data_IF_050202105188
#
_entry.id   IF_050202105188
#
_cell.length_a   1.000
_cell.length_b   1.000
_cell.length_c   1.000
_cell.angle_alpha   90.00
_cell.angle_beta   90.00
_cell.angle_gamma   90.00
#
_symmetry.space_group_name_H-M   'P 1'
#
loop_
_entity.id
_entity.type
_entity.pdbx_description
1 polymer ?
#
# COMPACT_ATOMS: atom_id res chain seq x y z
N UNK A 1 -1.94 -40.02 5.42
CA UNK A 1 -3.01 -38.72 5.45
C UNK A 1 -2.80 -37.41 5.52
N UNK A 2 -2.67 -36.13 4.97
CA UNK A 2 -2.90 -35.05 5.25
C UNK A 2 -3.11 -34.47 6.45
N UNK A 3 -2.27 -33.98 6.99
CA UNK A 3 -2.59 -33.06 8.30
C UNK A 3 -3.92 -31.97 8.01
N UNK A 4 -4.24 -31.73 9.00
CA UNK A 4 -5.35 -30.79 8.70
C UNK A 4 -5.47 -29.77 9.88
N UNK A 5 -4.74 -28.91 9.76
CA UNK A 5 -4.38 -28.21 11.12
C UNK A 5 -5.39 -26.56 10.79
N UNK A 6 -6.19 -26.57 12.12
CA UNK A 6 -7.13 -25.51 12.36
C UNK A 6 -6.12 -23.95 13.71
N UNK A 7 -6.80 -23.20 13.61
CA UNK A 7 -5.92 -22.26 14.48
C UNK A 7 -7.14 -21.03 14.18
N UNK A 8 -7.41 -20.18 15.04
CA UNK A 8 -8.22 -19.12 14.91
C UNK A 8 -7.99 -17.50 15.71
N UNK A 9 -8.41 -16.75 15.94
CA UNK A 9 -7.92 -15.69 16.37
C UNK A 9 -9.09 -14.42 15.88
N UNK A 10 -8.84 -13.25 16.14
CA UNK A 10 -9.48 -12.35 15.49
C UNK A 10 -8.90 -11.43 14.27
N UNK A 11 -7.42 -12.12 14.61
CA UNK A 11 -6.46 -11.02 13.29
C UNK A 11 -7.08 -9.55 12.90
N UNK A 12 -7.20 -8.67 14.13
CA UNK A 12 -7.48 -7.08 13.89
C UNK A 12 -5.92 -6.42 14.10
N UNK A 13 -6.00 -5.79 13.29
CA UNK A 13 -4.48 -5.35 12.72
C UNK A 13 -3.62 -6.05 12.60
N UNK A 14 -3.71 -7.21 11.27
CA UNK A 14 -2.61 -8.62 11.16
C UNK A 14 -1.39 -8.10 11.61
N UNK A 15 -0.84 -8.65 11.56
CA UNK A 15 0.81 -7.76 12.24
C UNK A 15 1.93 -9.26 12.43
N UNK A 16 3.00 -9.02 12.35
CA UNK A 16 4.15 -9.82 12.08
C UNK A 16 3.97 -10.99 13.15
N UNK A 17 3.90 -10.66 14.36
CA UNK A 17 3.18 -12.07 15.26
C UNK A 17 2.18 -12.48 15.11
N UNK A 18 0.97 -12.52 14.61
CA UNK A 18 0.37 -13.24 13.83
C UNK A 18 0.30 -13.93 12.41
N UNK A 19 1.55 -13.31 11.45
CA UNK A 19 1.78 -13.93 10.97
C UNK A 19 2.74 -15.19 10.81
N UNK A 20 3.90 -14.69 12.18
CA UNK A 20 4.85 -16.04 12.65
C UNK A 20 4.06 -16.96 13.54
N UNK A 21 2.89 -16.71 14.16
CA UNK A 21 1.97 -17.88 14.80
C UNK A 21 1.24 -18.74 13.69
N UNK A 22 0.56 -18.31 12.86
CA UNK A 22 -0.22 -18.95 11.55
C UNK A 22 1.03 -20.01 11.11
N UNK A 23 2.24 -19.38 10.83
CA UNK A 23 3.68 -20.28 9.75
C UNK A 23 3.31 -21.53 10.62
N UNK A 24 3.81 -21.21 12.58
CA UNK A 24 4.28 -21.58 13.60
C UNK A 24 3.42 -22.96 13.76
N UNK A 25 1.60 -22.75 13.87
CA UNK A 25 0.89 -23.80 13.47
C UNK A 25 0.78 -24.79 12.47
N UNK A 26 0.52 -24.37 11.32
CA UNK A 26 0.99 -24.92 9.75
C UNK A 26 2.44 -25.82 9.99
N UNK A 27 3.27 -25.25 10.68
CA UNK A 27 4.64 -26.67 10.75
C UNK A 27 4.37 -27.39 11.55
N UNK A 28 3.39 -27.40 12.84
CA UNK A 28 3.50 -28.59 13.90
C UNK A 28 2.23 -29.90 12.71
N UNK A 29 1.82 -29.38 11.46
CA UNK A 29 1.19 -30.70 10.33
C UNK A 29 2.71 -31.32 9.92
N UNK A 30 3.31 -30.76 9.44
CA UNK A 30 4.15 -31.21 8.87
C UNK A 30 4.46 -30.82 7.32
N UNK A 31 5.24 -30.97 6.41
CA UNK A 31 6.01 -30.15 4.81
C UNK A 31 4.28 -30.37 3.93
N UNK A 32 3.08 -30.95 4.48
CA UNK A 32 1.96 -31.24 3.47
C UNK A 32 0.56 -31.09 4.43
N UNK A 33 0.84 -30.34 5.25
CA UNK A 33 -0.33 -29.82 6.44
C UNK A 33 -1.25 -28.42 5.62
N UNK A 34 -2.11 -29.03 5.43
CA UNK A 34 -3.56 -28.15 5.09
C UNK A 34 -3.93 -26.87 6.68
N UNK A 35 -3.95 -25.83 5.83
CA UNK A 35 -4.15 -24.60 7.34
C UNK A 35 -5.54 -24.15 6.71
N UNK A 36 -6.65 -24.48 8.37
CA UNK A 36 -7.67 -23.74 8.22
C UNK A 36 -7.58 -22.57 8.88
N UNK A 37 -7.95 -21.48 9.05
CA UNK A 37 -7.81 -20.47 9.55
C UNK A 37 -9.61 -19.80 10.15
N UNK A 38 -9.77 -20.06 11.06
CA UNK A 38 -10.60 -19.34 11.94
C UNK A 38 -10.54 -18.14 12.12
N UNK A 39 -11.76 -17.02 11.62
CA UNK A 39 -11.07 -15.33 11.81
C UNK A 39 -12.98 -15.24 12.39
N UNK A 40 -12.71 -15.00 13.97
CA UNK A 40 -14.05 -14.31 14.86
C UNK A 40 -14.73 -13.23 14.12
N UNK A 41 -15.82 -13.51 14.32
CA UNK A 41 -16.99 -11.98 14.11
C UNK A 41 -16.49 -11.03 14.48
N UNK A 42 -16.98 -9.67 14.12
CA UNK A 42 -17.24 -8.65 15.47
C UNK A 42 -17.84 -8.91 16.27
N UNK A 43 -19.44 -9.37 16.36
CA UNK A 43 -19.79 -9.24 17.22
C UNK A 43 -19.51 -10.54 18.51
N UNK A 44 -19.16 -11.72 17.82
CA UNK A 44 -18.45 -12.51 18.98
C UNK A 44 -17.45 -12.08 19.90
N UNK A 45 -16.65 -11.10 18.77
CA UNK A 45 -15.39 -10.13 19.66
C UNK A 45 -16.05 -9.38 20.61
N UNK A 46 -16.91 -8.77 20.49
CA UNK A 46 -17.11 -7.97 21.15
C UNK A 46 -17.90 -8.30 22.31
N UNK A 47 -18.42 -9.39 22.29
CA UNK A 47 -18.90 -10.16 23.70
C UNK A 47 -18.09 -10.35 24.52
N UNK A 48 -16.60 -10.74 24.03
CA UNK A 48 -15.36 -10.84 25.21
C UNK A 48 -13.98 -9.67 25.42
N UNK A 49 -13.80 -9.32 24.07
CA UNK A 49 -12.88 -8.13 24.18
C UNK A 49 -13.65 -6.53 23.11
N UNK A 50 -12.60 -5.56 23.45
CA UNK A 50 -12.74 -4.57 22.31
C UNK A 50 -13.26 -5.04 20.90
N UNK A 51 -14.24 -3.98 20.48
CA UNK A 51 -14.63 -4.24 18.89
C UNK A 51 -13.64 -4.13 18.22
N UNK A 52 -12.86 -4.90 16.59
CA UNK A 52 -11.98 -4.97 16.28
C UNK A 52 -11.71 -3.61 15.42
N UNK A 53 -11.01 -3.09 14.92
CA UNK A 53 -10.82 -1.56 14.28
C UNK A 53 -10.96 -2.07 12.51
N UNK A 54 -10.47 -3.62 12.50
CA UNK A 54 -10.75 -3.85 11.20
C UNK A 54 -11.87 -4.18 11.25
N UNK A 55 -13.26 -4.25 10.15
CA UNK A 55 -14.18 -5.14 9.86
C UNK A 55 -13.82 -6.74 10.13
N UNK A 56 -14.88 -7.50 9.90
CA UNK A 56 -14.70 -8.98 9.77
C UNK A 56 -14.62 -9.29 8.69
N UNK A 57 -15.34 -8.67 7.57
CA UNK A 57 -15.15 -8.93 5.70
C UNK A 57 -13.71 -8.78 5.43
N UNK A 58 -13.27 -7.59 6.25
CA UNK A 58 -11.34 -7.29 5.24
C UNK A 58 -10.76 -8.31 6.10
N UNK A 59 -11.01 -8.40 7.53
CA UNK A 59 -9.45 -9.63 8.61
C UNK A 59 -10.19 -11.06 7.68
N UNK A 60 -10.50 -11.64 7.07
CA UNK A 60 -11.00 -12.15 5.77
C UNK A 60 -10.32 -12.50 4.60
N UNK A 61 -10.18 -11.21 4.43
CA UNK A 61 -9.65 -11.11 2.86
C UNK A 61 -8.32 -11.08 2.96
N UNK A 62 -7.96 -10.15 4.37
CA UNK A 62 -6.36 -10.46 4.71
C UNK A 62 -5.69 -11.48 5.28
N UNK A 63 -6.26 -12.20 6.09
CA UNK A 63 -5.40 -13.73 6.32
C UNK A 63 -5.76 -14.58 4.80
N UNK A 64 -6.87 -14.55 3.94
CA UNK A 64 -6.30 -15.26 2.86
C UNK A 64 -5.80 -14.90 1.67
N UNK A 65 -4.91 -13.30 2.03
CA UNK A 65 -4.38 -13.01 0.88
C UNK A 65 -2.63 -13.81 1.51
N UNK A 66 -2.42 -14.43 2.26
CA UNK A 66 -1.37 -15.00 3.01
C UNK A 66 -0.67 -16.47 2.25
N UNK A 67 -0.17 -16.30 1.54
CA UNK A 67 0.22 -17.82 0.57
C UNK A 67 0.21 -18.73 1.10
N UNK A 68 0.32 -18.87 2.62
CA UNK A 68 0.80 -19.96 3.20
C UNK A 68 -0.77 -20.48 3.78
N UNK A 69 -2.00 -20.33 3.90
CA UNK A 69 -2.82 -20.12 4.19
C UNK A 69 -3.79 -20.76 3.04
N UNK A 70 -3.95 -22.22 3.48
CA UNK A 70 -5.03 -23.10 2.77
C UNK A 70 -6.48 -22.70 2.05
N UNK A 71 -6.94 -22.20 3.72
CA UNK A 71 -8.91 -22.07 3.41
C UNK A 71 -9.24 -21.36 5.09
N UNK A 72 -10.17 -19.97 4.96
CA UNK A 72 -10.71 -19.29 5.83
C UNK A 72 -11.76 -19.25 5.84
N UNK A 73 -12.45 -19.18 7.28
CA UNK A 73 -13.53 -19.51 7.43
C UNK A 73 -13.97 -19.14 8.80
N UNK A 74 -15.21 -18.71 9.46
CA UNK A 74 -15.81 -17.80 10.50
C UNK A 74 -15.31 -18.80 11.00
N UNK A 75 -14.43 -18.54 12.70
CA UNK A 75 -14.59 -19.11 13.85
C UNK A 75 -15.81 -19.31 14.40
N UNK A 76 -16.05 -20.24 15.07
CA UNK A 76 -17.23 -21.06 15.78
C UNK A 76 -16.56 -20.24 16.94
N UNK A 77 -17.62 -19.60 18.05
CA UNK A 77 -17.25 -19.12 19.26
C UNK A 77 -16.88 -20.37 20.19
N UNK A 78 -17.43 -21.86 20.21
CA UNK A 78 -17.13 -22.95 20.63
C UNK A 78 -16.88 -24.04 19.54
N UNK A 79 -15.72 -24.67 19.85
CA UNK A 79 -15.28 -25.99 18.76
C UNK A 79 -15.79 -27.15 19.79
N UNK A 80 -16.27 -27.97 18.77
CA UNK A 80 -16.75 -29.44 18.84
C UNK A 80 -16.29 -30.48 18.60
N UNK A 81 -16.48 -31.79 18.47
CA UNK A 81 -16.58 -32.84 17.67
C UNK A 81 -17.01 -32.91 16.61
N UNK A 82 -18.24 -32.42 16.19
CA UNK A 82 -18.77 -32.15 15.08
C UNK A 82 -18.42 -31.04 14.11
N UNK A 83 -17.80 -30.24 14.77
CA UNK A 83 -16.59 -29.15 13.99
C UNK A 83 -15.85 -29.62 13.63
N UNK A 84 -15.18 -29.99 14.10
CA UNK A 84 -13.46 -30.73 14.23
C UNK A 84 -13.73 -32.05 12.85
N UNK A 85 -14.68 -33.00 12.97
CA UNK A 85 -15.05 -33.61 12.17
C UNK A 85 -15.65 -33.76 10.60
N UNK A 86 -16.21 -32.03 10.65
CA UNK A 86 -16.65 -31.99 9.45
C UNK A 86 -15.44 -31.42 8.23
N UNK A 87 -14.78 -30.55 9.03
CA UNK A 87 -13.68 -30.02 8.54
C UNK A 87 -12.44 -31.00 8.19
N UNK A 88 -12.37 -32.03 8.84
CA UNK A 88 -11.74 -33.16 8.79
C UNK A 88 -10.37 -32.32 9.73
N UNK A 89 -10.21 -31.43 10.94
CA UNK A 89 -9.59 -31.31 11.18
C UNK A 89 -8.62 -32.21 12.28
N UNK A 90 -7.43 -32.68 12.01
CA UNK A 90 -6.63 -33.44 12.97
C UNK A 90 -5.93 -32.64 14.02
N UNK A 91 -5.62 -31.59 14.14
CA UNK A 91 -5.41 -30.53 15.27
C UNK A 91 -5.27 -29.15 15.19
N UNK A 92 -5.81 -29.10 16.48
CA UNK A 92 -6.01 -27.48 17.06
C UNK A 92 -4.90 -26.87 17.87
N UNK A 93 -4.35 -25.80 16.88
CA UNK A 93 -3.30 -25.11 17.10
C UNK A 93 -3.63 -23.55 17.27
N UNK A 94 -3.11 -23.02 18.66
CA UNK A 94 -3.63 -21.73 19.51
C UNK A 94 -2.20 -21.42 20.02
N UNK A 95 -2.60 -19.93 20.09
CA UNK A 95 -1.46 -19.08 21.05
C UNK A 95 -1.94 -19.46 22.59
N UNK A 96 -0.16 -19.32 23.33
CA UNK A 96 -0.70 -19.40 24.83
C UNK A 96 -0.88 -18.67 25.57
N UNK A 97 -2.28 -18.35 25.56
CA UNK A 97 -2.83 -17.22 25.66
C UNK A 97 -3.88 -17.50 27.22
N UNK A 98 -3.75 -16.69 28.32
CA UNK A 98 -5.05 -17.19 29.42
C UNK A 98 -6.30 -17.37 28.98
N UNK A 99 -6.91 -18.20 28.71
CA UNK A 99 -8.51 -18.34 28.34
C UNK A 99 -8.95 -17.42 29.57
N UNK A 100 -9.48 -16.32 28.99
CA UNK A 100 -10.77 -15.82 30.47
C UNK A 100 -11.47 -16.65 31.12
N UNK A 101 -12.53 -16.18 31.61
CA UNK A 101 -13.35 -17.10 32.70
C UNK A 101 -13.70 -18.24 31.54
N UNK A 102 -14.10 -18.16 30.52
CA UNK A 102 -15.09 -18.84 29.53
C UNK A 102 -13.72 -20.13 28.75
N UNK A 103 -13.93 -21.22 28.56
CA UNK A 103 -12.68 -21.92 27.77
C UNK A 103 -13.65 -22.55 26.66
N UNK A 104 -12.80 -21.68 25.56
CA UNK A 104 -13.57 -21.51 23.77
C UNK A 104 -13.09 -22.86 23.43
N UNK A 105 -12.34 -23.20 24.21
CA UNK A 105 -11.13 -24.58 23.15
C UNK A 105 -11.72 -25.96 23.92
N UNK A 106 -12.79 -25.53 24.80
CA UNK A 106 -13.27 -27.33 25.63
C UNK A 106 -13.32 -28.59 24.79
N UNK A 107 -13.78 -28.59 23.65
CA UNK A 107 -13.77 -29.33 22.61
C UNK A 107 -12.24 -29.73 22.16
N UNK A 108 -11.49 -28.98 21.79
CA UNK A 108 -9.97 -29.70 21.36
C UNK A 108 -9.71 -30.21 22.80
N UNK A 109 -9.61 -29.59 23.83
CA UNK A 109 -9.00 -29.98 25.17
C UNK A 109 -9.66 -31.77 25.09
N UNK A 110 -10.99 -31.66 25.20
CA UNK A 110 -11.73 -32.94 25.55
C UNK A 110 -11.03 -33.62 24.41
N UNK A 111 -11.00 -33.92 23.22
CA UNK A 111 -10.52 -34.89 22.27
C UNK A 111 -8.88 -34.67 21.93
N UNK A 112 -8.13 -33.90 23.09
CA UNK A 112 -6.59 -34.05 23.04
C UNK A 112 -6.29 -33.88 21.87
N UNK A 113 -6.59 -32.79 21.19
CA UNK A 113 -6.02 -32.72 19.51
C UNK A 113 -6.03 -31.35 19.69
N UNK A 114 -5.82 -30.70 20.81
CA UNK A 114 -5.45 -29.42 20.76
C UNK A 114 -3.61 -28.93 21.07
N UNK A 115 -3.29 -28.17 20.55
CA UNK A 115 -1.69 -28.10 21.06
C UNK A 115 -1.49 -26.64 21.30
N UNK A 116 -1.08 -25.97 22.24
CA UNK A 116 -0.19 -24.62 22.39
C UNK A 116 1.10 -23.81 21.87
N UNK A 117 0.84 -22.72 21.06
CA UNK A 117 2.40 -22.33 20.92
C UNK A 117 2.63 -20.49 21.47
N UNK A 118 4.18 -20.99 21.72
CA UNK A 118 4.47 -19.42 22.35
C UNK A 118 4.00 -18.16 21.69
N UNK A 119 4.13 -17.55 22.54
CA UNK A 119 3.44 -15.85 21.32
C UNK A 119 5.52 -15.29 21.14
N UNK A 120 5.10 -14.49 20.23
CA UNK A 120 6.13 -13.66 19.89
C UNK A 120 5.61 -12.06 20.80
N UNK A 121 6.52 -11.36 21.38
CA UNK A 121 5.92 -10.51 22.70
C UNK A 121 6.45 -8.99 22.03
N UNK A 122 7.15 -8.94 20.73
CA UNK A 122 7.29 -7.95 20.58
C UNK A 122 6.13 -7.36 19.70
N UNK A 123 5.27 -7.60 19.09
CA UNK A 123 4.30 -6.98 18.49
C UNK A 123 2.48 -7.27 18.60
N UNK A 124 1.86 -6.18 19.22
CA UNK A 124 0.30 -7.10 19.52
C UNK A 124 -0.46 -6.21 18.90
N UNK A 125 -1.67 -6.51 18.69
CA UNK A 125 -2.53 -5.38 18.56
C UNK A 125 -2.75 -4.54 19.31
N UNK A 126 -2.73 -4.57 20.56
CA UNK A 126 -2.78 -3.15 21.70
C UNK A 126 -1.33 -2.62 21.44
N UNK A 127 -0.27 -2.94 21.27
CA UNK A 127 0.87 -2.12 20.61
C UNK A 127 0.36 -1.20 19.33
N UNK A 128 -0.02 -1.70 18.31
CA UNK A 128 -0.54 -0.83 16.80
C UNK A 128 -1.66 0.36 17.04
N UNK A 129 -2.20 -0.33 18.63
CA UNK A 129 -3.82 0.76 18.73
C UNK A 129 -3.00 2.18 19.77
N UNK A 130 -2.38 1.53 20.95
CA UNK A 130 -1.46 2.54 21.09
C UNK A 130 -0.53 3.65 20.17
N UNK A 131 -0.10 3.53 19.30
CA UNK A 131 0.52 4.13 18.38
C UNK A 131 -0.72 4.92 17.18
N UNK A 132 -1.30 4.01 17.17
CA UNK A 132 -2.58 5.08 16.65
C UNK A 132 -3.25 5.97 17.72
N UNK A 133 -3.45 5.62 18.41
CA UNK A 133 -3.66 7.08 19.78
C UNK A 133 -2.77 7.91 19.34
N UNK A 134 -1.34 7.89 20.07
CA UNK A 134 -0.86 8.70 20.41
C UNK A 134 -0.52 9.85 19.14
N UNK A 135 -0.37 9.08 17.56
CA UNK A 135 -0.49 9.74 16.47
C UNK A 135 -2.21 10.60 16.11
N UNK A 136 -3.14 10.18 15.92
CA UNK A 136 -4.11 10.23 15.77
C UNK A 136 -4.66 11.16 16.75
N UNK A 137 -5.01 10.30 18.08
CA UNK A 137 -6.09 10.54 19.40
C UNK A 137 -6.82 9.45 19.80
N UNK A 138 -6.91 9.42 20.80
CA UNK A 138 -8.25 8.39 21.54
C UNK A 138 -9.04 8.38 21.15
N UNK A 139 -9.41 9.45 20.68
CA UNK A 139 -11.35 9.44 20.07
C UNK A 139 -11.27 8.94 18.07
N UNK A 140 -9.93 8.16 17.57
CA UNK A 140 -10.28 8.00 16.50
C UNK A 140 -11.37 6.88 15.74
N UNK A 141 -11.60 7.34 14.28
CA UNK A 141 -12.49 6.52 13.73
C UNK A 141 -11.63 6.26 12.67
N UNK A 142 -12.34 5.30 12.46
CA UNK A 142 -11.59 4.03 10.67
C UNK A 142 -12.85 3.86 9.80
N UNK A 143 -12.43 4.53 8.83
CA UNK A 143 -13.68 4.63 7.66
C UNK A 143 -13.10 3.84 6.71
N UNK A 144 -13.55 2.64 6.11
CA UNK A 144 -13.02 1.89 4.43
C UNK A 144 -12.98 2.61 3.46
N UNK A 145 -11.81 2.90 3.18
CA UNK A 145 -11.64 3.79 1.67
C UNK A 145 -11.88 2.71 0.54
N UNK A 146 -12.91 2.45 -0.38
CA UNK A 146 -13.42 1.85 -1.23
C UNK A 146 -11.98 1.78 -2.23
N UNK A 147 -11.55 0.83 -2.51
CA UNK A 147 -10.43 0.27 -3.30
C UNK A 147 -10.76 -1.49 -3.78
N UNK A 148 -10.29 -1.59 -4.32
CA UNK A 148 -10.00 -3.31 -4.76
C UNK A 148 -9.09 -3.89 -3.91
N UNK A 149 -8.94 -5.43 -4.01
CA UNK A 149 -8.50 -6.40 -3.08
C UNK A 149 -7.06 -6.25 -3.37
N UNK A 150 -6.49 -5.24 -3.58
CA UNK A 150 -5.29 -4.69 -3.83
C UNK A 150 -4.94 -3.82 -2.95
N UNK A 151 -5.81 -2.95 -2.26
CA UNK A 151 -6.46 -1.57 -2.10
C UNK A 151 -6.75 -1.41 -0.83
N UNK A 152 -6.45 -2.26 0.29
CA UNK A 152 -7.10 -2.18 1.54
C UNK A 152 -6.66 -1.21 2.10
N UNK A 153 -7.13 -0.25 2.20
CA UNK A 153 -6.94 1.29 2.66
C UNK A 153 -8.15 1.87 4.05
N UNK A 154 -7.75 2.55 5.08
CA UNK A 154 -8.68 3.16 6.13
C UNK A 154 -8.50 4.43 5.99
N UNK A 155 -9.51 5.10 5.71
CA UNK A 155 -9.50 6.88 6.35
C UNK A 155 -9.38 6.81 8.31
N UNK A 156 -8.53 7.06 8.61
CA UNK A 156 -8.27 7.31 10.34
C UNK A 156 -8.19 8.82 10.69
N UNK A 157 -9.45 8.88 11.36
CA UNK A 157 -9.53 10.38 11.92
C UNK A 157 -10.12 10.81 13.26
N UNK A 158 -9.55 11.98 14.14
CA UNK A 158 -10.50 11.91 15.14
C UNK A 158 -11.25 12.77 15.34
N UNK A 159 -12.35 13.06 15.88
CA UNK A 159 -13.19 13.86 15.72
C UNK A 159 -12.90 15.39 16.71
N UNK A 160 -11.80 15.52 17.61
CA UNK A 160 -11.39 16.93 18.65
C UNK A 160 -10.22 17.15 18.12
N UNK A 161 -9.74 15.93 17.02
CA UNK A 161 -7.96 16.46 16.39
C UNK A 161 -8.19 16.67 14.59
N UNK A 162 -8.35 18.05 14.29
CA UNK A 162 -8.14 17.78 12.64
C UNK A 162 -7.48 17.22 11.81
N UNK A 163 -6.40 16.08 12.34
CA UNK A 163 -5.63 15.36 11.77
C UNK A 163 -6.49 14.04 11.35
N UNK A 164 -6.04 13.72 10.45
CA UNK A 164 -6.69 12.80 9.31
C UNK A 164 -5.36 12.10 8.64
N UNK A 165 -5.82 10.52 9.08
CA UNK A 165 -4.32 9.32 8.42
C UNK A 165 -5.27 8.58 7.25
N UNK A 166 -4.29 7.81 6.85
CA UNK A 166 -4.37 7.30 5.95
C UNK A 166 -4.03 5.51 6.64
N UNK A 167 -4.44 4.56 6.97
CA UNK A 167 -3.80 3.15 7.46
C UNK A 167 -3.72 2.17 5.29
N UNK A 168 -2.86 2.11 5.79
CA UNK A 168 -3.06 0.96 4.15
C UNK A 168 -2.40 -0.18 4.78
N UNK A 169 -2.96 -1.64 4.35
CA UNK A 169 -2.29 -2.73 4.55
C UNK A 169 -1.68 -2.70 3.15
N UNK A 170 -0.31 -3.72 4.01
CA UNK A 170 0.82 -3.66 3.11
C UNK A 170 0.76 -5.59 2.51
N UNK A 171 0.99 -5.66 1.34
CA UNK A 171 1.50 -7.18 0.93
C UNK A 171 2.59 -7.05 0.74
N UNK A 172 3.38 -8.37 0.93
CA UNK A 172 4.74 -8.66 0.87
C UNK A 172 5.24 -8.24 -0.41
N UNK A 173 4.96 -7.69 -1.49
CA UNK A 173 5.54 -7.05 -2.62
C UNK A 173 5.62 -5.69 -1.69
N UNK A 174 4.71 -5.20 -1.18
CA UNK A 174 4.58 -3.46 -0.89
C UNK A 174 5.69 -3.12 0.26
N UNK A 175 5.91 -4.04 1.61
CA UNK A 175 6.30 -3.32 2.62
C UNK A 175 7.81 -2.89 2.21
N UNK A 176 8.38 -3.89 1.18
CA UNK A 176 10.28 -2.90 1.09
C UNK A 176 10.03 -1.72 0.37
N UNK A 177 8.82 -1.33 -0.22
CA UNK A 177 9.15 0.25 -0.60
C UNK A 177 7.98 1.23 0.26
N UNK A 178 7.13 0.88 0.67
CA UNK A 178 7.45 1.48 1.78
C UNK A 178 8.22 1.70 3.25
N UNK A 179 8.69 0.51 3.59
CA UNK A 179 10.01 0.69 4.40
C UNK A 179 11.01 2.01 3.94
N UNK A 180 10.90 2.13 2.73
CA UNK A 180 11.98 3.43 2.81
C UNK A 180 11.53 4.67 2.58
N UNK A 181 9.97 4.65 2.47
CA UNK A 181 9.43 6.04 2.97
C UNK A 181 9.64 6.66 4.44
N UNK A 182 9.69 7.59 4.51
CA UNK A 182 10.73 8.62 5.41
C UNK A 182 8.70 9.35 6.00
N UNK A 183 8.25 9.45 5.15
CA UNK A 183 6.75 9.84 5.08
C UNK A 183 5.62 8.94 5.88
N UNK A 184 5.93 8.13 6.39
CA UNK A 184 5.16 6.85 6.59
C UNK A 184 5.53 6.48 7.95
N UNK A 185 4.94 6.03 8.39
CA UNK A 185 4.62 5.16 9.84
C UNK A 185 4.54 3.50 9.71
N UNK A 186 5.37 2.44 9.99
CA UNK A 186 5.02 1.35 9.54
C UNK A 186 4.23 0.76 10.86
N UNK A 187 3.37 -0.11 11.05
CA UNK A 187 2.56 -0.17 12.11
C UNK A 187 2.18 -1.84 12.01
N UNK A 188 2.71 -2.78 13.08
CA UNK A 188 3.18 -3.95 13.02
C UNK A 188 3.44 -4.85 12.03
N UNK A 189 4.59 -4.18 10.90
CA UNK A 189 4.94 -4.70 10.21
C UNK A 189 4.04 -5.18 8.46
N UNK A 190 3.36 -4.33 8.55
CA UNK A 190 2.16 -4.57 7.40
C UNK A 190 0.96 -4.02 7.32
N UNK A 191 0.93 -2.97 7.77
CA UNK A 191 0.39 -1.31 7.80
C UNK A 191 1.45 -0.28 7.62
N UNK A 192 0.72 0.19 6.81
CA UNK A 192 1.72 2.20 6.48
C UNK A 192 0.63 3.10 7.54
N UNK A 193 0.94 3.52 8.27
CA UNK A 193 0.32 4.92 8.69
C UNK A 193 0.71 6.43 7.87
N UNK A 194 0.15 7.14 7.10
CA UNK A 194 0.84 8.23 6.73
C UNK A 194 -0.10 9.43 6.54
N UNK A 195 -0.41 10.67 6.07
CA UNK A 195 -0.70 11.80 6.77
C UNK A 195 -1.97 11.54 5.52
N UNK A 196 -3.24 11.71 5.80
CA UNK A 196 -4.30 12.20 4.98
C UNK A 196 -4.20 13.24 4.35
N UNK A 197 -4.28 13.30 2.89
CA UNK A 197 -4.12 14.47 2.59
C UNK A 197 -5.64 14.72 1.93
N UNK A 198 -6.21 15.54 2.39
CA UNK A 198 -7.69 16.02 1.61
C UNK A 198 -7.41 16.91 0.54
N UNK A 199 -8.32 16.07 -0.40
CA UNK A 199 -7.70 15.83 -1.98
C UNK A 199 -7.24 15.42 -2.95
N UNK A 200 -6.59 14.17 -2.18
CA UNK A 200 -5.73 13.42 -2.57
C UNK A 200 -6.56 11.67 -2.38
N UNK A 201 -7.40 11.51 -1.40
CA UNK A 201 -8.19 10.73 -0.93
C UNK A 201 -9.59 10.99 -1.15
N UNK A 202 -10.39 11.05 -1.71
CA UNK A 202 -11.80 11.52 -1.89
C UNK A 202 -12.23 11.89 -3.84
N UNK A 203 -13.32 12.80 -3.62
CA UNK A 203 -13.26 13.29 -5.32
C UNK A 203 -12.44 14.66 -5.29
N UNK A 204 -11.86 15.00 -6.40
CA UNK A 204 -10.86 16.38 -6.45
C UNK A 204 -11.32 16.28 -8.16
N UNK A 205 -11.34 17.56 -8.51
CA UNK A 205 -11.04 18.02 -10.03
C UNK A 205 -9.42 18.52 -10.10
N UNK A 206 -8.99 18.82 -11.10
CA UNK A 206 -7.24 19.17 -11.72
C UNK A 206 -6.65 20.01 -10.80
N UNK A 207 -7.40 21.60 -10.64
CA UNK A 207 -7.21 22.40 -10.25
C UNK A 207 -6.81 22.36 -8.60
N UNK A 208 -7.70 21.49 -7.54
CA UNK A 208 -7.53 20.91 -6.81
C UNK A 208 -6.40 20.49 -6.37
N UNK A 209 -6.12 19.49 -7.34
CA UNK A 209 -4.49 18.60 -7.50
C UNK A 209 -3.24 19.58 -7.65
N UNK A 210 -3.63 20.65 -8.30
CA UNK A 210 -2.53 21.63 -8.92
C UNK A 210 -2.32 22.45 -7.53
N UNK A 211 -3.25 22.98 -7.17
CA UNK A 211 -3.46 23.59 -5.43
C UNK A 211 -2.31 22.85 -4.90
N UNK A 212 -2.95 21.75 -4.54
CA UNK A 212 -1.96 20.58 -3.33
C UNK A 212 -0.55 20.45 -3.52
N UNK A 213 -0.25 20.15 -4.82
CA UNK A 213 0.85 20.59 -5.15
C UNK A 213 1.82 21.71 -4.97
N UNK A 214 1.21 22.61 -5.25
CA UNK A 214 1.67 24.01 -4.73
C UNK A 214 1.88 24.10 -3.37
N UNK A 215 1.13 23.93 -2.52
CA UNK A 215 1.29 24.07 -0.82
C UNK A 215 2.29 23.37 -0.52
N UNK A 216 2.38 21.74 -0.90
CA UNK A 216 3.07 20.95 -0.92
C UNK A 216 4.55 21.52 -0.81
N UNK A 217 4.68 21.86 -1.86
CA UNK A 217 6.32 22.80 -2.63
C UNK A 217 6.58 24.23 -1.45
N UNK A 218 5.52 24.50 -1.07
CA UNK A 218 5.37 25.68 0.10
C UNK A 218 5.83 25.25 1.24
N UNK A 219 5.17 24.00 1.88
CA UNK A 219 4.94 23.56 2.85
C UNK A 219 6.47 22.87 3.65
N UNK A 220 6.89 21.95 2.78
CA UNK A 220 8.08 21.52 2.43
C UNK A 220 9.35 22.15 2.46
N UNK A 221 10.62 22.06 3.54
CA UNK A 221 11.15 22.93 3.58
C UNK A 221 12.73 21.98 3.85
N UNK A 222 12.27 20.82 3.41
CA UNK A 222 13.92 19.73 3.61
C UNK A 222 14.51 19.48 1.95
N UNK A 223 13.81 20.26 0.95
CA UNK A 223 14.33 19.51 -0.59
C UNK A 223 15.69 19.88 -0.31
N UNK A 224 16.19 18.77 -1.35
CA UNK A 224 17.52 18.30 -1.46
C UNK A 224 18.17 19.34 -2.93
N UNK A 225 18.53 20.17 -3.34
CA UNK A 225 18.77 20.59 -4.73
C UNK A 225 19.43 19.82 -5.27
N UNK A 226 19.10 20.02 -6.79
CA UNK A 226 19.53 19.02 -7.81
C UNK A 226 21.30 18.88 -7.66
N UNK A 227 22.25 19.38 -7.46
CA UNK A 227 23.30 19.43 -7.12
C UNK A 227 23.53 18.72 -6.04
N UNK A 228 22.99 18.86 -4.89
CA UNK A 228 23.44 17.80 -3.31
C UNK A 228 22.63 16.81 -4.07
N UNK A 229 21.70 16.68 -4.69
CA UNK A 229 20.92 15.18 -4.69
C UNK A 229 21.85 14.41 -6.04
N UNK A 230 22.73 14.64 -6.83
CA UNK A 230 23.43 14.38 -7.71
C UNK A 230 25.17 13.71 -6.86
N UNK A 231 25.26 14.47 -5.65
CA UNK A 231 26.34 13.77 -4.83
C UNK A 231 26.13 13.06 -4.04
N UNK A 232 24.68 12.99 -3.91
CA UNK A 232 24.56 11.69 -2.72
C UNK A 232 24.03 10.60 -3.24
N UNK A 233 23.22 10.81 -4.70
CA UNK A 233 22.84 9.79 -5.48
C UNK A 233 23.74 9.36 -6.61
N UNK A 234 24.30 7.99 -6.59
CA UNK A 234 24.97 7.48 -7.60
C UNK A 234 24.15 7.60 -8.63
N UNK A 235 23.00 7.22 -8.51
CA UNK A 235 22.28 6.67 -9.80
C UNK A 235 20.71 7.38 -9.78
N UNK A 236 20.71 7.98 -10.76
CA UNK A 236 18.67 8.43 -10.75
C UNK A 236 17.68 7.55 -10.93
N UNK A 237 17.23 7.75 -10.46
CA UNK A 237 15.81 6.58 -10.04
C UNK A 237 16.04 5.29 -10.18
N UNK A 238 16.69 4.99 -9.55
CA UNK A 238 17.44 3.26 -9.85
C UNK A 238 16.20 2.02 -10.48
N UNK A 239 14.99 2.67 -9.41
CA UNK A 239 14.08 1.93 -9.88
C UNK A 239 12.83 1.69 -11.23
N UNK A 240 13.60 2.61 -11.60
CA UNK A 240 13.13 2.94 -13.16
C UNK A 240 13.99 2.92 -14.41
N UNK A 241 14.97 3.01 -14.01
CA UNK A 241 16.28 2.97 -14.76
C UNK A 241 16.64 1.87 -15.58
N UNK A 242 16.00 0.83 -14.93
CA UNK A 242 16.07 -0.94 -15.09
C UNK A 242 15.33 -1.46 -16.08
N UNK A 243 14.16 -0.14 -16.89
CA UNK A 243 13.13 -0.84 -17.85
C UNK A 243 13.93 0.69 -18.87
N UNK A 244 14.87 1.76 -18.94
CA UNK A 244 15.48 2.17 -20.07
C UNK A 244 16.44 1.14 -20.99
N UNK A 245 16.00 1.06 -22.03
CA UNK A 245 17.18 0.62 -23.05
C UNK A 245 18.19 1.29 -23.89
N UNK A 246 18.58 1.29 -24.20
CA UNK A 246 20.05 2.05 -24.61
C UNK A 246 19.47 2.89 -25.97
N UNK A 247 18.80 2.58 -27.01
CA UNK A 247 17.74 3.22 -27.58
C UNK A 247 17.43 5.07 -27.05
N UNK A 248 16.84 4.61 -25.84
CA UNK A 248 16.24 5.40 -25.22
C UNK A 248 16.93 6.32 -24.35
N UNK A 249 18.29 5.46 -23.65
CA UNK A 249 19.04 6.63 -23.16
C UNK A 249 19.68 7.78 -24.31
N UNK A 250 19.97 7.31 -25.57
CA UNK A 250 20.37 8.08 -26.50
C UNK A 250 19.96 9.35 -26.77
N UNK A 251 18.00 9.36 -26.81
CA UNK A 251 17.14 9.75 -26.90
C UNK A 251 17.25 11.04 -25.53
N UNK A 252 17.57 10.47 -24.30
CA UNK A 252 17.34 10.86 -22.98
C UNK A 252 18.60 11.98 -23.23
N UNK A 253 19.67 11.62 -23.54
CA UNK A 253 21.05 12.04 -23.82
C UNK A 253 21.09 13.38 -24.58
N UNK A 254 20.14 13.37 -25.98
CA UNK A 254 20.22 14.22 -26.77
C UNK A 254 19.29 15.27 -26.67
N UNK A 255 18.03 15.18 -25.44
CA UNK A 255 17.25 16.27 -25.13
C UNK A 255 17.37 16.93 -23.49
N UNK A 256 18.92 16.30 -23.18
CA UNK A 256 20.14 16.73 -22.04
C UNK A 256 19.19 16.64 -20.89
N UNK A 257 18.54 15.70 -20.80
CA UNK A 257 17.83 15.21 -19.76
C UNK A 257 18.39 15.27 -17.85
N UNK A 258 19.31 14.24 -18.48
CA UNK A 258 20.60 14.06 -17.50
C UNK A 258 21.28 15.35 -16.60
N UNK A 259 21.05 16.44 -17.84
CA UNK A 259 21.95 17.86 -16.99
C UNK A 259 21.00 18.79 -16.46
N UNK A 260 19.70 18.85 -17.08
CA UNK A 260 18.59 19.29 -16.71
C UNK A 260 17.99 18.63 -14.91
N UNK A 261 17.98 17.75 -14.77
CA UNK A 261 17.45 16.44 -13.88
C UNK A 261 18.03 17.06 -12.38
N UNK A 262 19.79 17.38 -12.41
CA UNK A 262 20.25 17.60 -11.44
C UNK A 262 20.96 18.98 -11.42
N UNK A 263 19.84 19.97 -12.34
CA UNK A 263 20.15 21.89 -12.42
C UNK A 263 19.97 22.11 -10.52
N UNK A 264 21.05 23.02 -10.24
CA UNK A 264 20.37 23.48 -8.75
C UNK A 264 19.54 23.99 -8.56
N UNK A 265 18.63 24.43 -9.29
CA UNK A 265 16.97 24.74 -9.50
C UNK A 265 16.05 24.08 -8.84
N UNK A 266 16.33 21.89 -9.28
CA UNK A 266 15.72 21.52 -8.80
C UNK A 266 15.75 21.04 -7.42
N UNK A 267 14.49 20.88 -7.07
CA UNK A 267 13.91 20.29 -5.58
C UNK A 267 13.52 18.90 -5.49
N UNK A 268 14.30 18.23 -4.96
CA UNK A 268 14.26 16.47 -4.49
C UNK A 268 13.67 16.39 -3.53
N UNK A 269 12.68 15.37 -3.83
CA UNK A 269 11.99 14.33 -2.60
C UNK A 269 11.81 13.05 -2.79
N UNK A 270 11.01 12.73 -1.90
CA UNK A 270 10.54 11.04 -2.32
C UNK A 270 9.04 11.22 -3.28
N UNK A 271 9.45 10.97 -4.16
CA UNK A 271 7.60 11.16 -4.57
C UNK A 271 7.32 9.53 -5.35
N UNK A 272 5.72 9.32 -6.02
CA UNK A 272 5.24 8.35 -6.46
C UNK A 272 5.12 8.22 -7.68
N UNK A 273 6.16 7.28 -8.52
CA UNK A 273 6.36 7.64 -10.06
C UNK A 273 5.54 6.49 -10.56
N UNK A 274 4.68 6.04 -10.14
CA UNK A 274 3.90 4.43 -10.16
C UNK A 274 2.43 4.94 -10.11
N UNK A 275 1.77 6.58 -9.95
CA UNK A 275 0.59 6.74 -10.28
C UNK A 275 -0.53 5.93 -11.41
N UNK A 276 -0.71 4.96 -11.37
CA UNK A 276 -1.56 4.26 -12.49
C UNK A 276 -2.89 4.36 -12.85
N UNK A 277 -3.56 4.70 -13.53
CA UNK A 277 -4.75 4.83 -13.81
C UNK A 277 -5.91 4.02 -13.84
N UNK A 278 -5.24 2.71 -13.02
CA UNK A 278 -6.09 1.62 -12.20
C UNK A 278 -6.98 2.23 -11.02
N UNK A 279 -5.70 2.99 -9.98
CA UNK A 279 -6.21 3.48 -8.70
C UNK A 279 -6.90 4.79 -9.00
N UNK A 280 -6.79 5.41 -10.07
CA UNK A 280 -7.21 6.91 -10.54
C UNK A 280 -8.85 6.19 -11.09
N UNK A 281 -10.19 6.11 -10.39
CA UNK A 281 -11.60 6.31 -10.42
C UNK A 281 -11.97 7.13 -11.20
N UNK A 282 -12.26 7.50 -12.63
CA UNK A 282 -12.85 8.38 -13.58
C UNK A 282 -14.37 8.28 -12.98
N UNK A 283 -14.96 9.17 -12.38
CA UNK A 283 -16.48 9.41 -12.07
C UNK A 283 -17.06 10.09 -13.13
N UNK A 284 -18.81 9.99 -13.42
CA UNK A 284 -19.67 10.49 -14.63
C UNK A 284 -19.33 12.42 -14.51
N UNK A 285 -18.61 12.48 -13.17
CA UNK A 285 -18.67 14.32 -13.38
C UNK A 285 -17.20 14.97 -13.43
N UNK A 286 -16.66 14.27 -13.79
CA UNK A 286 -15.10 14.59 -14.28
C UNK A 286 -14.19 14.36 -13.00
N UNK A 287 -14.94 13.87 -11.61
CA UNK A 287 -14.21 13.87 -10.49
C UNK A 287 -13.12 12.43 -10.26
N UNK A 288 -11.97 13.00 -9.93
CA UNK A 288 -10.79 11.99 -9.90
C UNK A 288 -10.77 11.32 -8.26
N UNK A 289 -11.35 9.42 -8.47
CA UNK A 289 -11.10 9.30 -6.98
C UNK A 289 -9.24 8.39 -7.12
N UNK A 290 -8.34 9.12 -6.41
CA UNK A 290 -6.88 8.23 -6.33
C UNK A 290 -6.90 7.18 -5.08
N UNK A 291 -6.67 5.66 -5.31
CA UNK A 291 -6.16 4.97 -4.88
C UNK A 291 -4.70 4.96 -4.77
N UNK A 292 -4.26 4.33 -3.05
CA UNK A 292 -2.38 4.88 -3.55
C UNK A 292 -1.78 4.07 -3.62
N UNK A 293 -0.83 4.62 -4.19
CA UNK A 293 0.07 3.50 -5.15
C UNK A 293 1.52 3.52 -4.64
N UNK A 294 2.26 1.76 -4.77
CA UNK A 294 3.30 1.59 -4.04
C UNK A 294 4.61 2.26 -4.81
N UNK A 295 5.64 1.99 -4.62
CA UNK A 295 7.31 2.47 -5.31
C UNK A 295 7.27 4.27 -5.02
N UNK A 296 7.46 4.48 -3.78
CA UNK A 296 8.07 5.52 -3.71
C UNK A 296 9.43 5.58 -3.68
N UNK A 297 10.26 6.72 -4.68
CA UNK A 297 12.04 6.69 -4.49
C UNK A 297 12.34 8.19 -4.29
N UNK A 298 13.47 8.40 -4.45
CA UNK A 298 14.26 9.86 -4.42
C UNK A 298 14.20 10.52 -5.70
N UNK A 299 13.12 11.80 -5.90
CA UNK A 299 13.12 11.93 -7.60
C UNK A 299 13.27 13.45 -7.50
N UNK A 300 12.98 14.03 -8.87
CA UNK A 300 12.72 15.83 -8.64
C UNK A 300 11.08 15.77 -8.47
N UNK A 301 10.88 16.92 -7.35
CA UNK A 301 9.44 17.13 -6.98
C UNK A 301 8.20 17.01 -8.05
N UNK A 302 8.27 17.28 -9.34
CA UNK A 302 7.57 17.38 -10.74
C UNK A 302 7.63 16.28 -11.20
N UNK A 303 7.88 15.21 -10.49
CA UNK A 303 7.80 14.01 -11.13
C UNK A 303 6.12 13.60 -10.34
N UNK A 304 5.88 13.87 -9.02
CA UNK A 304 4.52 13.34 -9.25
C UNK A 304 3.21 13.92 -9.98
N UNK A 305 3.97 15.61 -10.49
CA UNK A 305 3.24 16.16 -11.49
C UNK A 305 2.49 15.19 -12.43
N UNK A 306 4.20 14.76 -13.45
CA UNK A 306 4.46 14.75 -14.38
C UNK A 306 3.20 13.13 -14.70
N UNK A 307 3.68 12.31 -13.40
CA UNK A 307 2.53 11.40 -13.13
C UNK A 307 1.16 12.11 -13.72
N UNK A 308 0.93 12.39 -12.82
CA UNK A 308 -0.53 12.88 -12.37
C UNK A 308 -0.83 13.41 -14.03
N UNK A 309 -0.42 13.84 -14.72
CA UNK A 309 -0.46 14.14 -16.43
C UNK A 309 -0.75 13.62 -17.10
N UNK A 310 -0.15 12.84 -16.76
CA UNK A 310 -0.16 11.25 -17.87
C UNK A 310 -1.17 10.38 -17.77
N UNK A 311 -1.37 10.62 -16.72
CA UNK A 311 -2.44 10.10 -16.44
C UNK A 311 -3.94 10.87 -16.48
N UNK A 312 -3.88 11.87 -17.13
CA UNK A 312 -4.98 12.72 -17.34
C UNK A 312 -5.56 12.54 -15.77
N UNK A 313 -5.26 12.76 -15.20
CA UNK A 313 -5.67 13.64 -13.40
C UNK A 313 -5.49 15.00 -13.79
N UNK A 314 -4.10 15.75 -13.87
CA UNK A 314 -3.87 17.14 -14.13
C UNK A 314 -4.59 17.01 -15.70
N UNK A 315 -5.11 18.25 -15.94
CA UNK A 315 -4.82 18.75 -17.17
C UNK A 315 -3.68 19.88 -17.13
N UNK A 316 -2.48 19.41 -17.99
CA UNK A 316 -1.16 19.92 -18.63
C UNK A 316 -1.49 21.63 -18.17
N UNK A 317 -3.02 22.36 -19.09
CA UNK A 317 -2.89 23.81 -18.68
C UNK A 317 -3.34 24.22 -17.83
N UNK A 318 -3.46 23.68 -16.63
CA UNK A 318 -3.93 23.92 -15.23
C UNK A 318 -2.30 24.23 -14.58
N UNK A 319 -1.32 24.06 -15.21
CA UNK A 319 -0.08 24.01 -14.41
C UNK A 319 0.39 25.63 -14.66
N UNK A 320 0.44 26.26 -14.04
CA UNK A 320 1.14 27.52 -13.74
C UNK A 320 2.40 27.69 -13.84
N UNK A 321 2.70 28.53 -14.92
CA UNK A 321 4.25 28.65 -15.46
C UNK A 321 5.38 29.40 -14.61
N UNK A 322 4.63 30.25 -14.06
CA UNK A 322 5.17 30.52 -12.52
C UNK A 322 5.84 29.59 -11.78
N UNK A 323 5.11 28.69 -11.30
CA UNK A 323 5.23 27.62 -10.46
C UNK A 323 6.11 26.43 -10.49
N UNK A 324 5.56 26.39 -11.95
CA UNK A 324 6.45 24.92 -12.73
C UNK A 324 7.14 25.18 -13.57
N UNK A 325 8.28 24.70 -13.86
CA UNK A 325 9.40 24.44 -15.39
C UNK A 325 8.14 23.46 -15.82
N UNK A 326 7.49 23.85 -17.03
CA UNK A 326 6.49 23.73 -18.11
C UNK A 326 7.61 22.11 -19.09
N UNK A 327 9.06 23.09 -19.26
CA UNK A 327 9.68 22.33 -20.32
C UNK A 327 9.76 20.97 -19.25
N UNK A 328 10.92 21.38 -18.15
CA UNK A 328 11.14 19.75 -16.97
C UNK A 328 9.90 18.83 -16.93
N UNK A 329 9.05 19.31 -16.79
CA UNK A 329 7.34 18.81 -16.80
C UNK A 329 7.11 17.83 -18.05
N UNK A 330 7.65 18.56 -19.08
CA UNK A 330 7.16 17.77 -20.39
C UNK A 330 8.54 16.84 -20.62
N UNK A 331 9.66 17.03 -20.00
CA UNK A 331 10.79 15.86 -20.14
C UNK A 331 10.25 14.75 -19.16
N UNK A 332 10.18 15.00 -17.89
CA UNK A 332 9.47 14.03 -17.05
C UNK A 332 8.71 13.16 -17.70
N UNK A 333 7.29 13.96 -18.29
CA UNK A 333 6.52 13.00 -19.19
C UNK A 333 6.99 12.34 -20.29
N UNK A 334 7.89 12.28 -21.07
CA UNK A 334 8.57 11.87 -21.42
C UNK A 334 9.42 10.60 -21.38
N UNK A 335 10.04 10.76 -19.92
CA UNK A 335 10.64 9.94 -19.31
C UNK A 335 9.65 8.84 -18.88
N UNK A 336 8.75 8.97 -18.03
CA UNK A 336 7.65 8.31 -18.01
C UNK A 336 6.97 7.11 -18.34
N UNK A 337 6.90 7.97 -19.73
CA UNK A 337 6.39 7.43 -20.85
C UNK A 337 7.25 6.25 -21.57
N UNK A 338 8.50 6.44 -21.27
CA UNK A 338 9.17 5.44 -22.06
C UNK A 338 9.83 4.28 -20.94
N UNK A 339 9.15 4.77 -19.87
CA UNK A 339 9.60 3.66 -18.82
C UNK A 339 8.76 2.89 -18.80
N UNK A 340 7.24 3.15 -18.95
CA UNK A 340 6.10 2.74 -18.85
C UNK A 340 6.37 1.53 -20.21
N UNK A 341 6.20 2.21 -21.50
CA UNK A 341 6.30 1.31 -22.41
C UNK A 341 7.06 0.19 -22.49
N UNK A 342 8.35 0.28 -21.83
CA UNK A 342 9.00 -0.64 -21.81
C UNK A 342 8.95 -1.60 -20.88
N UNK A 343 8.02 -0.97 -19.41
CA UNK A 343 8.18 -1.87 -18.32
C UNK A 343 6.90 -3.30 -18.98
N UNK A 344 5.72 -2.59 -19.32
CA UNK A 344 4.70 -3.35 -20.47
C UNK A 344 5.52 -4.81 -21.68
N UNK A 345 6.52 -4.13 -22.14
CA UNK A 345 7.61 -5.18 -22.38
C UNK A 345 8.08 -6.35 -21.54
N UNK A 346 8.35 -5.81 -20.26
CA UNK A 346 8.80 -6.26 -19.33
C UNK A 346 8.14 -7.53 -18.43
N UNK A 347 6.80 -6.76 -18.62
CA UNK A 347 5.60 -7.97 -17.94
C UNK A 347 4.80 -8.00 -18.69
N UNK A 348 4.88 -9.11 -20.01
CA UNK A 348 3.80 -9.09 -20.74
C UNK A 348 2.39 -10.03 -20.33
N UNK A 349 2.62 -10.15 -18.88
CA UNK A 349 1.22 -11.28 -18.39
C UNK A 349 0.57 -9.68 -17.96
N UNK A 350 0.99 -8.33 -17.93
CA UNK A 350 -0.04 -7.17 -17.27
C UNK A 350 0.32 -6.32 -18.66
N UNK A 351 0.20 -6.47 -19.80
CA UNK A 351 0.49 -5.84 -21.55
C UNK A 351 -1.15 -5.54 -21.56
N UNK A 352 -1.71 -4.31 -21.41
CA UNK A 352 -2.60 -3.51 -22.39
C UNK A 352 -2.09 -2.59 -23.21
N UNK A 353 -2.91 -3.46 -24.43
CA UNK A 353 -2.53 -2.35 -25.89
C UNK A 353 -2.61 -1.20 -25.71
N UNK A 354 -4.51 -0.91 -25.33
CA UNK A 354 -5.02 0.74 -25.20
C UNK A 354 -4.02 1.33 -24.13
N UNK A 355 -3.47 1.02 -23.63
CA UNK A 355 -2.54 1.76 -22.19
C UNK A 355 -0.92 2.56 -22.89
N UNK A 356 -0.68 0.74 -23.94
CA UNK A 356 0.59 1.13 -24.14
C UNK A 356 0.55 2.48 -25.51
N UNK A 357 -0.24 2.23 -26.27
CA UNK A 357 -0.38 3.45 -27.28
C UNK A 357 -1.15 4.59 -26.64
N UNK A 358 -1.95 4.85 -25.49
CA UNK A 358 -1.97 6.10 -24.81
C UNK A 358 -0.39 6.58 -24.15
N UNK A 359 0.35 5.63 -23.93
CA UNK A 359 1.80 6.22 -23.24
C UNK A 359 2.46 6.84 -24.71
N UNK A 360 2.46 5.89 -25.63
CA UNK A 360 3.18 6.84 -27.08
C UNK A 360 2.62 7.85 -27.50
N UNK A 361 1.12 8.16 -28.10
CA UNK A 361 0.90 9.15 -27.66
C UNK A 361 1.10 9.86 -27.05
N UNK A 362 1.43 10.43 -26.20
CA UNK A 362 1.75 11.30 -25.10
C UNK A 362 2.88 11.58 -25.10
N UNK A 363 4.03 10.55 -25.47
CA UNK A 363 5.17 10.82 -26.00
C UNK A 363 5.42 11.41 -26.48
N UNK A 364 5.10 11.30 -27.51
CA UNK A 364 5.35 11.89 -29.23
C UNK A 364 4.38 13.63 -29.06
N UNK A 365 2.74 13.40 -28.33
CA UNK A 365 2.58 14.44 -28.29
C UNK A 365 3.39 15.85 -27.51
N UNK A 366 4.29 15.66 -26.06
CA UNK A 366 5.03 16.52 -25.60
C UNK A 366 6.55 16.14 -25.92
N UNK A 367 7.45 15.38 -26.97
CA UNK A 367 8.48 15.72 -27.89
C UNK A 367 8.28 16.76 -28.86
N UNK A 368 7.16 16.41 -29.67
CA UNK A 368 6.94 17.68 -30.06
C UNK A 368 6.62 19.12 -29.90
N UNK A 369 5.77 19.35 -28.40
CA UNK A 369 5.70 20.24 -27.73
C UNK A 369 7.22 21.20 -26.81
N UNK A 370 8.00 19.80 -26.58
CA UNK A 370 9.08 20.35 -26.43
C UNK A 370 10.36 21.09 -27.19
N UNK A 371 9.96 21.08 -28.46
CA UNK A 371 10.76 21.44 -29.67
C UNK A 371 9.89 23.05 -29.70
N UNK A 372 8.93 23.34 -29.26
CA UNK A 372 7.86 24.28 -29.55
C UNK A 372 8.10 25.03 -28.06
N UNK A 373 8.82 24.94 -27.27
CA UNK A 373 8.58 25.43 -25.91
C UNK A 373 10.63 26.48 -26.19
N UNK A 374 10.69 27.19 -26.75
CA UNK A 374 11.85 28.09 -26.93
C UNK A 374 12.43 28.45 -25.61
#
# INVERSE_FOLDING_TARGET
MKNVIYTSGVFDLLHASHVRALKSAKAQGGKDAILIVGVATDEDTQSYKRKPVIPYEQRIKMIKSLDFVDEVITAPLFTNKQFYDFFGITLHVQGDDAAGAIDYYKGGKDLSIIRFIGRDPIESTTSCISKLKDIVGEDFIVEPLYGGISNMAWKISSKMLAKKCVLKYLQSSTAESFSLRHDCIILGGTFALYQYIDGIVGHVNSKEIVEYFIQKKRNTKNFITGLQAKNEIKAFCPALMKYIDKKNIVLLETLKFFDIIYEDIRSWCWTHNDLVRENIIKTSKNEIIFIDWEYADMAPFEMDIASCVINDVIDFSDLDQNEFDIKFVSLLIIFQCIVWINWYKHYPEKYEENLVKMYIEKMNFYKKKLRDIK
#
